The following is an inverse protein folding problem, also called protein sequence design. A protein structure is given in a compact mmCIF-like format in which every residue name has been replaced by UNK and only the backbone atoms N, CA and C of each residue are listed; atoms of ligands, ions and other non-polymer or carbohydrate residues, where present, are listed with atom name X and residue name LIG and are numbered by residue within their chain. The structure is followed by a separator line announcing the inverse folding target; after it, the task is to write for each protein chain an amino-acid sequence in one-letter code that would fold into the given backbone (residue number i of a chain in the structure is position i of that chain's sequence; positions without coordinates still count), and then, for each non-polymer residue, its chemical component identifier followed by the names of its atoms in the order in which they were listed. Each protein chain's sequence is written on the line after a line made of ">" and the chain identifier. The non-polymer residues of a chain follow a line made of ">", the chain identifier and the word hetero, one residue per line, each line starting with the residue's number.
data_IF_129432626401
#
_entry.id   IF_129432626401
#
_cell.length_a   1.000
_cell.length_b   1.000
_cell.length_c   1.000
_cell.angle_alpha   90.00
_cell.angle_beta   90.00
_cell.angle_gamma   90.00
#
_symmetry.space_group_name_H-M   'P 1'
#
loop_
_entity.id
_entity.type
_entity.pdbx_description
1 polymer ?
#
# COMPACT_ATOMS: atom_id res chain seq x y z
N UNK A 1 80.46 -23.99 30.55
CA UNK A 1 80.80 -22.81 30.09
C UNK A 1 80.32 -22.18 30.46
N UNK A 2 80.58 -21.11 31.62
CA UNK A 2 79.68 -19.53 31.36
C UNK A 2 80.24 -18.89 30.99
N UNK A 3 79.20 -18.43 29.93
CA UNK A 3 79.09 -17.14 29.22
C UNK A 3 79.15 -15.86 29.92
N UNK A 4 79.71 -14.98 29.70
CA UNK A 4 79.91 -13.65 30.20
C UNK A 4 79.59 -12.74 29.30
N UNK A 5 78.64 -11.78 29.15
CA UNK A 5 77.98 -11.09 29.13
C UNK A 5 78.36 -9.16 29.16
N UNK A 6 78.73 -8.75 28.33
CA UNK A 6 78.48 -7.20 29.01
C UNK A 6 77.81 -6.34 28.10
N UNK A 7 76.70 -5.70 28.33
CA UNK A 7 75.93 -4.68 27.54
C UNK A 7 75.71 -3.49 28.26
N UNK A 8 75.51 -2.04 27.41
CA UNK A 8 75.29 -0.62 27.82
C UNK A 8 73.61 -0.80 27.40
N UNK A 9 73.10 -0.43 28.39
CA UNK A 9 71.82 0.20 28.73
C UNK A 9 71.83 1.77 27.99
N UNK A 10 71.47 2.03 26.76
CA UNK A 10 70.94 3.74 26.43
C UNK A 10 69.48 3.68 26.59
N UNK A 11 69.31 4.53 27.84
CA UNK A 11 67.93 5.17 28.10
C UNK A 11 67.88 6.71 27.47
N UNK A 12 67.24 6.79 26.44
CA UNK A 12 66.50 8.28 25.88
C UNK A 12 66.26 9.10 26.57
N UNK A 13 65.94 8.77 27.80
CA UNK A 13 65.19 9.64 28.67
C UNK A 13 65.70 10.21 29.25
N UNK A 14 67.01 9.38 30.00
CA UNK A 14 68.32 10.09 30.31
C UNK A 14 69.18 10.67 29.64
N UNK A 15 69.34 11.05 28.46
CA UNK A 15 70.17 11.81 27.50
C UNK A 15 69.85 13.20 27.53
N UNK A 16 70.77 13.95 28.12
CA UNK A 16 71.05 15.30 28.41
C UNK A 16 71.65 15.57 26.66
N UNK A 17 70.44 16.18 25.63
CA UNK A 17 71.22 17.09 24.19
C UNK A 17 71.80 18.40 24.89
N UNK A 18 72.68 18.27 24.93
CA UNK A 18 73.74 19.57 25.24
C UNK A 18 74.24 20.38 23.87
N UNK A 19 73.01 20.85 22.90
CA UNK A 19 72.89 21.58 21.86
C UNK A 19 71.70 22.16 21.77
N UNK A 20 72.35 23.54 21.28
CA UNK A 20 71.31 24.86 21.09
C UNK A 20 71.01 23.96 19.68
N UNK A 21 69.81 24.29 19.65
CA UNK A 21 68.70 24.40 18.60
C UNK A 21 68.79 25.65 17.41
N UNK A 22 69.09 25.93 16.64
CA UNK A 22 69.40 27.12 15.73
C UNK A 22 67.90 27.75 15.23
N UNK A 23 67.59 28.59 14.91
CA UNK A 23 66.47 29.40 14.11
C UNK A 23 65.98 28.51 13.13
N UNK A 24 67.25 28.39 12.37
CA UNK A 24 67.14 27.61 11.07
C UNK A 24 66.92 26.87 10.83
N UNK A 25 66.98 26.34 12.11
CA UNK A 25 66.23 24.03 12.13
C UNK A 25 64.78 24.57 12.51
N UNK A 26 64.31 24.98 13.57
CA UNK A 26 63.41 25.42 13.70
C UNK A 26 62.35 25.83 12.72
N UNK A 27 62.83 27.30 11.97
CA UNK A 27 61.79 26.95 10.62
C UNK A 27 62.28 25.86 9.64
N UNK A 28 63.39 25.49 8.94
CA UNK A 28 62.94 24.53 8.55
C UNK A 28 61.76 23.11 9.08
N UNK A 29 62.07 22.79 10.90
CA UNK A 29 61.26 21.44 11.13
C UNK A 29 60.10 22.31 11.02
N UNK A 30 59.45 23.49 11.23
CA UNK A 30 57.69 24.18 10.92
C UNK A 30 57.66 24.04 9.35
N UNK A 31 58.22 24.20 8.42
CA UNK A 31 58.31 24.18 7.04
C UNK A 31 57.70 22.59 6.69
N UNK A 32 58.82 21.69 7.12
CA UNK A 32 58.27 20.17 6.76
C UNK A 32 57.37 19.41 7.16
N UNK A 33 57.18 19.62 8.61
CA UNK A 33 55.61 19.66 9.24
C UNK A 33 54.94 20.06 9.60
N UNK A 34 54.59 21.61 8.64
CA UNK A 34 53.82 22.20 8.38
C UNK A 34 52.29 22.15 8.59
N UNK A 35 51.46 20.92 8.42
CA UNK A 35 50.86 20.17 8.38
C UNK A 35 50.26 19.55 9.44
N UNK A 36 50.60 19.21 10.58
CA UNK A 36 51.12 19.28 12.09
C UNK A 36 50.66 20.43 13.12
N UNK A 37 50.96 21.46 12.02
CA UNK A 37 50.72 22.84 13.14
C UNK A 37 49.69 23.44 12.56
N UNK A 38 48.83 22.89 11.44
CA UNK A 38 47.64 23.46 11.30
C UNK A 38 46.42 23.11 12.17
N UNK A 39 45.84 24.22 12.56
CA UNK A 39 44.57 24.10 13.29
C UNK A 39 43.15 23.65 12.51
N UNK A 40 42.70 22.76 12.64
CA UNK A 40 41.41 22.53 11.86
C UNK A 40 40.83 23.64 11.56
N UNK A 41 39.91 23.89 10.69
CA UNK A 41 39.03 24.88 10.19
C UNK A 41 37.62 24.41 10.86
N UNK A 42 37.23 25.09 12.33
CA UNK A 42 35.94 25.34 12.40
C UNK A 42 35.04 26.24 12.20
N UNK A 43 34.00 25.54 12.08
CA UNK A 43 32.39 26.25 11.37
C UNK A 43 31.42 26.19 12.32
N UNK A 44 31.23 27.11 13.11
CA UNK A 44 29.23 27.20 13.61
C UNK A 44 28.37 27.09 12.43
N UNK A 45 27.39 26.25 12.76
CA UNK A 45 26.89 26.09 11.75
C UNK A 45 25.28 25.74 12.31
N UNK A 46 24.30 27.33 11.77
CA UNK A 46 22.90 27.12 12.72
C UNK A 46 21.90 26.46 11.41
N UNK A 47 21.11 25.79 11.54
CA UNK A 47 20.06 25.04 10.57
C UNK A 47 18.49 25.48 11.60
N UNK A 48 17.69 25.33 10.33
CA UNK A 48 16.21 25.20 10.58
C UNK A 48 15.54 24.13 10.20
N UNK A 49 15.37 23.38 10.90
CA UNK A 49 14.26 21.54 10.13
C UNK A 49 13.16 22.13 10.57
N UNK A 50 12.62 22.13 9.08
CA UNK A 50 10.95 22.39 8.90
C UNK A 50 10.71 20.98 8.68
N UNK A 51 9.65 20.26 9.37
CA UNK A 51 9.40 19.36 9.67
C UNK A 51 7.53 19.11 9.22
N UNK A 52 7.35 18.55 8.37
CA UNK A 52 5.81 18.64 7.51
C UNK A 52 4.87 18.10 8.78
N UNK A 53 5.18 17.43 9.74
CA UNK A 53 4.97 17.18 10.93
C UNK A 53 4.62 18.03 12.21
N UNK A 54 5.77 18.45 12.70
CA UNK A 54 5.46 19.76 13.56
C UNK A 54 4.28 21.24 12.69
N UNK A 55 4.24 21.29 11.65
CA UNK A 55 3.41 21.87 10.70
C UNK A 55 2.12 20.93 11.03
N UNK A 56 1.63 19.81 10.84
CA UNK A 56 0.58 18.84 11.00
C UNK A 56 0.18 19.02 12.12
N UNK A 57 0.93 19.07 13.20
CA UNK A 57 0.90 19.46 14.52
C UNK A 57 0.09 20.67 14.82
N UNK A 58 0.28 21.99 14.18
CA UNK A 58 -0.04 23.14 14.45
C UNK A 58 -1.45 23.03 13.86
N UNK A 59 -1.85 22.20 12.68
CA UNK A 59 -3.36 22.76 12.19
C UNK A 59 -4.47 22.10 12.95
N UNK A 60 -5.05 23.11 13.48
CA UNK A 60 -6.23 23.26 14.38
C UNK A 60 -7.38 22.77 12.93
N UNK A 61 -8.16 21.72 13.17
CA UNK A 61 -8.94 21.11 12.03
C UNK A 61 -10.64 21.00 13.11
N UNK A 62 -11.54 22.42 12.70
CA UNK A 62 -12.93 22.34 13.26
C UNK A 62 -13.51 21.21 12.89
N UNK A 63 -14.21 20.85 13.57
CA UNK A 63 -15.63 19.36 13.37
C UNK A 63 -16.24 20.06 12.22
N UNK A 64 -16.26 21.13 11.67
CA UNK A 64 -17.24 21.12 10.75
C UNK A 64 -16.13 21.25 9.47
N UNK A 65 -15.03 21.49 9.06
CA UNK A 65 -14.25 20.72 8.17
C UNK A 65 -13.84 19.14 7.71
N UNK A 66 -13.93 18.84 8.80
CA UNK A 66 -13.95 16.98 8.98
C UNK A 66 -15.56 17.12 8.57
N UNK A 67 -16.31 17.12 8.88
CA UNK A 67 -17.54 17.08 8.24
C UNK A 67 -18.23 17.28 6.71
N UNK A 68 -17.15 18.35 6.44
CA UNK A 68 -17.35 19.01 5.25
C UNK A 68 -16.48 17.69 4.37
N UNK A 69 -15.57 17.09 4.70
CA UNK A 69 -14.80 16.42 4.41
C UNK A 69 -15.10 15.13 3.74
N UNK A 70 -15.88 14.55 4.92
CA UNK A 70 -16.76 13.07 5.13
C UNK A 70 -17.61 13.13 4.07
N UNK A 71 -18.52 14.12 4.01
CA UNK A 71 -19.39 14.51 3.16
C UNK A 71 -19.37 14.31 1.82
N UNK A 72 -18.17 15.23 1.22
CA UNK A 72 -17.65 15.21 0.00
C UNK A 72 -17.19 14.36 -0.47
N UNK A 73 -16.57 13.55 0.59
CA UNK A 73 -15.84 12.11 0.19
C UNK A 73 -16.34 10.84 0.53
N UNK A 74 -17.61 11.07 0.48
CA UNK A 74 -18.43 9.57 1.20
C UNK A 74 -17.83 7.91 0.06
N UNK A 75 -17.63 8.19 -0.64
CA UNK A 75 -16.94 6.96 -1.32
C UNK A 75 -15.82 6.47 -0.95
N UNK A 76 -15.23 7.14 -0.66
CA UNK A 76 -14.06 6.71 0.52
C UNK A 76 -14.16 6.19 1.84
N UNK A 77 -15.28 6.24 2.51
CA UNK A 77 -15.72 6.00 3.73
C UNK A 77 -16.99 4.70 3.24
N UNK A 78 -16.96 4.36 2.14
CA UNK A 78 -18.01 3.37 2.35
C UNK A 78 -17.35 2.04 1.49
N UNK A 79 -17.88 0.92 1.79
CA UNK A 79 -17.20 -0.45 1.00
C UNK A 79 -18.55 -0.92 -0.01
N UNK A 80 -18.50 -0.91 -0.81
CA UNK A 80 -20.09 -1.42 -1.74
C UNK A 80 -20.31 -2.93 -1.50
N UNK A 81 -21.53 -3.27 -1.18
CA UNK A 81 -21.86 -4.76 -1.53
C UNK A 81 -21.09 -5.06 -2.43
N UNK A 82 -20.67 -6.13 -2.11
CA UNK A 82 -20.05 -7.12 -3.27
C UNK A 82 -21.09 -8.56 -3.26
N UNK A 83 -20.83 -9.21 -4.89
CA UNK A 83 -21.99 -10.16 -4.96
C UNK A 83 -20.75 -11.26 -6.06
N UNK A 84 -20.82 -12.66 -5.27
CA UNK A 84 -20.08 -13.43 -6.10
C UNK A 84 -20.92 -14.09 -7.07
N UNK A 85 -20.94 -14.00 -8.34
CA UNK A 85 -21.47 -14.18 -9.34
C UNK A 85 -21.34 -15.03 -10.30
N UNK A 86 -22.07 -15.80 -10.30
CA UNK A 86 -21.75 -16.71 -11.81
C UNK A 86 -22.75 -16.70 -12.94
N UNK A 87 -22.71 -16.55 -14.23
CA UNK A 87 -23.07 -16.04 -15.67
C UNK A 87 -22.84 -17.40 -16.30
N UNK A 88 -24.04 -17.54 -17.23
CA UNK A 88 -23.97 -17.90 -18.69
C UNK A 88 -24.49 -17.45 -19.54
N UNK A 89 -24.18 -17.33 -20.71
CA UNK A 89 -24.38 -16.35 -21.76
C UNK A 89 -24.87 -17.52 -23.13
N UNK A 90 -26.26 -17.07 -23.52
CA UNK A 90 -26.77 -17.90 -24.55
C UNK A 90 -26.82 -16.90 -26.10
N UNK A 91 -27.23 -16.90 -27.44
CA UNK A 91 -27.32 -16.10 -28.04
C UNK A 91 -28.87 -16.32 -27.78
N UNK A 92 -29.57 -17.37 -28.30
CA UNK A 92 -30.92 -17.29 -27.98
C UNK A 92 -32.22 -16.84 -26.57
N UNK A 93 -32.76 -16.64 -26.72
CA UNK A 93 -33.90 -16.68 -25.71
C UNK A 93 -34.18 -18.27 -25.21
N UNK A 94 -34.71 -19.35 -26.06
CA UNK A 94 -35.09 -20.33 -26.17
C UNK A 94 -33.60 -21.36 -25.54
N UNK A 95 -32.49 -21.02 -25.79
CA UNK A 95 -31.32 -21.99 -25.09
C UNK A 95 -31.43 -21.64 -23.72
N UNK A 96 -30.76 -20.05 -23.62
CA UNK A 96 -31.80 -19.63 -21.90
C UNK A 96 -33.11 -20.33 -21.06
N UNK A 97 -33.55 -20.76 -21.93
CA UNK A 97 -35.31 -21.30 -20.76
C UNK A 97 -34.77 -22.86 -20.69
N UNK A 98 -33.82 -23.31 -21.47
CA UNK A 98 -33.95 -24.45 -21.37
C UNK A 98 -32.97 -24.76 -20.59
N UNK A 99 -31.63 -24.24 -19.83
CA UNK A 99 -31.06 -23.72 -19.16
C UNK A 99 -31.72 -23.28 -17.74
N UNK A 100 -32.13 -22.37 -17.78
CA UNK A 100 -33.45 -22.08 -16.59
C UNK A 100 -34.00 -22.99 -15.93
N UNK A 101 -35.00 -23.93 -16.80
CA UNK A 101 -35.96 -25.06 -16.56
C UNK A 101 -34.70 -25.77 -15.35
N UNK A 102 -33.08 -26.23 -16.59
CA UNK A 102 -32.13 -27.45 -16.21
C UNK A 102 -32.33 -27.04 -14.46
N UNK A 103 -31.87 -25.73 -14.27
CA UNK A 103 -31.45 -25.01 -12.71
C UNK A 103 -32.52 -24.79 -11.98
N UNK A 104 -33.93 -25.04 -12.42
CA UNK A 104 -35.36 -25.21 -11.11
C UNK A 104 -35.22 -27.14 -11.39
N UNK A 105 -34.76 -27.96 -11.77
CA UNK A 105 -34.88 -29.29 -11.36
C UNK A 105 -33.55 -29.35 -10.36
N UNK A 106 -32.92 -28.73 -10.21
CA UNK A 106 -31.38 -28.83 -9.30
C UNK A 106 -30.11 -29.13 -9.95
N UNK A 107 -30.20 -28.96 -11.30
CA UNK A 107 -29.02 -29.42 -12.06
C UNK A 107 -27.75 -28.28 -11.44
N UNK A 108 -26.28 -28.81 -11.24
CA UNK A 108 -25.70 -27.93 -10.76
C UNK A 108 -25.04 -27.49 -12.06
N UNK A 109 -25.01 -25.98 -11.24
CA UNK A 109 -24.95 -24.50 -12.54
C UNK A 109 -23.65 -24.39 -13.26
N UNK A 110 -22.58 -25.19 -12.81
CA UNK A 110 -21.21 -25.09 -13.51
C UNK A 110 -21.61 -26.47 -15.02
N UNK A 111 -22.50 -27.20 -14.21
CA UNK A 111 -22.65 -28.31 -15.07
C UNK A 111 -24.21 -28.48 -16.76
N UNK A 112 -24.63 -27.48 -16.18
CA UNK A 112 -25.48 -26.67 -17.12
C UNK A 112 -24.42 -26.31 -17.89
N UNK A 113 -23.82 -24.61 -17.37
CA UNK A 113 -22.79 -24.35 -17.91
C UNK A 113 -22.20 -24.73 -19.64
N UNK A 114 -21.76 -25.96 -18.59
CA UNK A 114 -20.87 -26.59 -20.16
C UNK A 114 -21.47 -26.99 -20.68
N UNK A 115 -22.95 -27.85 -20.69
CA UNK A 115 -23.68 -28.95 -21.88
C UNK A 115 -24.13 -28.01 -22.25
N UNK A 116 -24.60 -26.71 -22.19
CA UNK A 116 -26.03 -25.97 -22.71
C UNK A 116 -25.47 -24.77 -23.25
N UNK A 117 -24.06 -23.95 -22.22
CA UNK A 117 -23.36 -22.53 -22.84
C UNK A 117 -22.27 -23.27 -23.59
N UNK A 118 -21.84 -24.14 -23.48
CA UNK A 118 -20.35 -24.10 -23.70
C UNK A 118 -19.65 -23.81 -23.19
N UNK A 119 -19.45 -23.43 -21.77
CA UNK A 119 -19.06 -22.59 -20.79
C UNK A 119 -18.24 -23.28 -19.52
N UNK A 120 -16.43 -23.26 -19.50
CA UNK A 120 -15.82 -23.59 -18.68
C UNK A 120 -16.44 -23.13 -17.04
N UNK A 121 -15.31 -23.42 -16.22
CA UNK A 121 -15.94 -22.99 -14.78
C UNK A 121 -15.02 -21.43 -14.76
N UNK A 122 -14.13 -20.93 -15.46
CA UNK A 122 -13.63 -19.81 -14.85
C UNK A 122 -14.23 -18.88 -15.85
N UNK A 123 -15.09 -19.21 -17.34
CA UNK A 123 -15.67 -18.41 -17.82
C UNK A 123 -16.69 -18.00 -17.34
N UNK A 124 -17.28 -19.10 -16.61
CA UNK A 124 -18.89 -18.92 -15.68
C UNK A 124 -18.91 -17.97 -14.83
N UNK A 125 -17.47 -17.69 -13.96
CA UNK A 125 -17.18 -17.33 -12.70
C UNK A 125 -16.78 -15.50 -12.55
N UNK A 126 -17.83 -15.07 -12.71
CA UNK A 126 -17.55 -13.22 -12.57
C UNK A 126 -16.49 -12.70 -10.77
N UNK A 127 -16.86 -13.26 -10.29
CA UNK A 127 -16.19 -13.39 -9.23
C UNK A 127 -16.79 -12.40 -8.24
N UNK A 128 -16.42 -11.53 -7.30
CA UNK A 128 -16.87 -10.39 -6.99
C UNK A 128 -17.19 -8.76 -7.44
N UNK A 129 -18.39 -8.85 -7.46
CA UNK A 129 -18.32 -7.83 -8.48
C UNK A 129 -19.37 -6.83 -7.96
N UNK A 130 -19.63 -5.74 -7.73
CA UNK A 130 -20.05 -4.57 -7.45
C UNK A 130 -21.18 -3.84 -8.27
N UNK A 131 -22.29 -3.17 -7.81
CA UNK A 131 -23.68 -2.94 -8.54
C UNK A 131 -23.20 -2.08 -9.76
N UNK A 132 -21.85 -1.17 -9.94
CA UNK A 132 -21.91 -0.25 -11.20
C UNK A 132 -20.36 -1.50 -11.81
N UNK A 133 -20.23 -2.59 -11.38
CA UNK A 133 -19.83 -3.79 -12.78
C UNK A 133 -20.37 -3.82 -13.42
N UNK A 134 -21.60 -3.77 -13.03
CA UNK A 134 -22.83 -4.92 -14.12
C UNK A 134 -23.51 -4.17 -14.55
N UNK A 135 -23.75 -3.98 -15.85
CA UNK A 135 -25.25 -3.15 -17.06
C UNK A 135 -26.51 -3.04 -15.89
N UNK A 136 -26.99 -2.42 -16.23
CA UNK A 136 -28.33 -2.06 -15.30
C UNK A 136 -28.67 -2.97 -14.79
N UNK A 137 -29.75 -3.43 -16.33
CA UNK A 137 -30.72 -4.73 -16.08
C UNK A 137 -30.60 -6.26 -14.87
N UNK A 138 -28.93 -6.64 -15.12
CA UNK A 138 -28.50 -7.49 -14.58
C UNK A 138 -27.95 -7.01 -13.28
N UNK A 139 -27.91 -5.97 -13.22
CA UNK A 139 -27.16 -5.27 -11.56
C UNK A 139 -28.50 -5.41 -10.94
N UNK A 140 -29.97 -4.76 -11.34
CA UNK A 140 -30.95 -4.88 -10.72
C UNK A 140 -31.21 -6.32 -10.62
N UNK A 141 -31.29 -6.85 -11.18
CA UNK A 141 -31.63 -8.14 -10.88
C UNK A 141 -31.10 -9.22 -10.07
N UNK A 142 -29.26 -8.82 -10.24
CA UNK A 142 -28.57 -9.76 -9.38
C UNK A 142 -28.65 -9.39 -7.92
N UNK A 143 -28.68 -7.63 -7.52
CA UNK A 143 -28.54 -6.91 -6.34
C UNK A 143 -29.81 -7.09 -5.52
N UNK A 144 -30.76 -7.61 -6.27
CA UNK A 144 -32.26 -7.88 -5.60
C UNK A 144 -32.71 -9.55 -4.85
N UNK A 145 -31.64 -9.90 -6.06
CA UNK A 145 -31.65 -11.65 -5.63
C UNK A 145 -30.70 -11.88 -4.10
N UNK A 146 -31.48 -12.98 -3.70
CA UNK A 146 -30.76 -13.55 -2.13
C UNK A 146 -29.57 -14.31 -2.87
N UNK A 147 -28.59 -15.08 -1.67
CA UNK A 147 -27.43 -15.67 -2.06
C UNK A 147 -28.47 -17.42 -2.10
N UNK A 148 -27.53 -17.97 -3.34
CA UNK A 148 -28.37 -19.22 -3.71
C UNK A 148 -29.58 -19.24 -5.45
N UNK A 149 -29.84 -17.65 -5.28
CA UNK A 149 -30.31 -17.73 -6.37
C UNK A 149 -29.98 -17.30 -7.73
N UNK A 150 -30.90 -17.66 -8.50
CA UNK A 150 -30.78 -17.80 -9.90
C UNK A 150 -31.34 -16.69 -10.54
N UNK A 151 -31.02 -16.23 -11.44
CA UNK A 151 -32.21 -14.88 -12.05
C UNK A 151 -31.47 -15.04 -13.46
N UNK A 152 -32.83 -14.62 -13.70
CA UNK A 152 -32.80 -14.26 -15.37
C UNK A 152 -33.73 -15.40 -15.83
N UNK A 153 -34.16 -15.80 -17.57
CA UNK A 153 -33.16 -15.07 -18.58
C UNK A 153 -32.79 -13.13 -18.58
N UNK A 154 -31.97 -12.49 -18.66
CA UNK A 154 -31.95 -11.25 -19.43
C UNK A 154 -31.30 -10.99 -19.94
N UNK A 155 -32.03 -10.56 -21.26
CA UNK A 155 -31.18 -9.76 -22.34
C UNK A 155 -30.27 -8.67 -22.26
N UNK A 156 -29.78 -8.40 -23.13
CA UNK A 156 -28.42 -7.78 -22.79
C UNK A 156 -27.85 -7.68 -24.51
N UNK A 157 -27.05 -6.55 -25.05
CA UNK A 157 -26.02 -6.55 -26.61
C UNK A 157 -25.57 -7.87 -26.68
N UNK A 158 -25.18 -8.08 -25.66
CA UNK A 158 -24.33 -9.56 -25.70
C UNK A 158 -25.09 -10.95 -25.86
N UNK A 159 -26.34 -10.90 -25.61
CA UNK A 159 -27.36 -12.39 -25.56
C UNK A 159 -27.99 -12.20 -24.35
N UNK A 160 -28.52 -13.55 -24.27
CA UNK A 160 -29.33 -14.25 -22.94
C UNK A 160 -28.65 -14.64 -21.79
N UNK A 161 -28.83 -13.57 -20.60
CA UNK A 161 -27.94 -14.39 -19.31
C UNK A 161 -28.70 -14.80 -18.26
N UNK A 162 -28.07 -15.87 -17.83
CA UNK A 162 -28.81 -16.17 -16.45
C UNK A 162 -27.76 -16.15 -15.25
N UNK A 163 -27.38 -15.78 -14.81
CA UNK A 163 -27.25 -15.67 -13.75
C UNK A 163 -27.18 -16.37 -11.74
N UNK A 164 -26.32 -16.60 -11.37
CA UNK A 164 -26.39 -17.18 -10.02
C UNK A 164 -25.38 -16.00 -8.75
N UNK A 165 -26.23 -16.13 -8.04
CA UNK A 165 -25.41 -15.63 -6.80
C UNK A 165 -24.94 -16.26 -5.44
N UNK A 166 -23.50 -16.48 -6.11
CA UNK A 166 -22.84 -17.89 -4.85
C UNK A 166 -22.85 -17.42 -3.43
N UNK A 167 -22.29 -16.19 -3.12
CA UNK A 167 -22.37 -15.38 -2.34
C UNK A 167 -22.67 -14.25 -2.60
N UNK A 168 -22.56 -13.51 -1.19
CA UNK A 168 -22.68 -11.77 -0.96
C UNK A 168 -22.09 -11.33 -0.06
N UNK A 169 -21.25 -9.97 0.40
CA UNK A 169 -20.56 -9.61 1.01
C UNK A 169 -21.10 -8.20 1.04
N UNK A 170 -21.86 -8.35 2.53
CA UNK A 170 -22.16 -6.96 2.77
C UNK A 170 -21.20 -5.34 2.43
N UNK A 171 -21.83 -4.24 2.38
CA UNK A 171 -21.25 -2.99 2.23
C UNK A 171 -21.23 -2.72 3.86
N UNK A 172 -20.19 -1.89 3.74
CA UNK A 172 -19.91 -1.33 5.39
C UNK A 172 -19.64 0.13 4.85
N UNK A 173 -19.83 1.02 5.66
CA UNK A 173 -20.68 2.30 5.80
C UNK A 173 -19.33 2.59 7.22
N UNK A 174 -18.08 3.14 6.91
CA UNK A 174 -17.55 4.00 7.90
C UNK A 174 -18.21 5.36 8.68
N UNK A 175 -18.51 5.20 10.04
CA UNK A 175 -19.12 6.47 10.56
C UNK A 175 -18.47 7.50 10.68
N UNK A 176 -18.89 8.98 10.73
CA UNK A 176 -17.79 10.49 11.02
C UNK A 176 -16.57 9.68 11.85
N UNK A 177 -17.49 9.27 13.38
CA UNK A 177 -16.64 8.94 14.74
C UNK A 177 -15.26 8.24 13.64
N UNK A 178 -15.55 7.04 13.20
CA UNK A 178 -14.18 6.17 12.99
C UNK A 178 -13.64 6.56 12.22
N UNK A 179 -14.38 7.48 11.06
CA UNK A 179 -13.54 7.95 9.55
C UNK A 179 -12.86 9.59 10.24
N UNK A 180 -12.98 9.56 11.05
CA UNK A 180 -12.45 11.15 11.51
C UNK A 180 -10.93 11.00 11.94
N UNK A 181 -10.31 9.98 12.41
CA UNK A 181 -8.84 9.63 12.92
C UNK A 181 -8.31 10.09 11.25
N UNK A 182 -9.03 9.00 10.22
CA UNK A 182 -8.83 8.92 8.94
C UNK A 182 -8.69 10.39 7.89
N UNK A 183 -9.67 11.16 8.46
CA UNK A 183 -9.67 12.72 7.74
C UNK A 183 -8.86 13.46 8.26
N UNK A 184 -8.79 13.50 9.77
CA UNK A 184 -7.54 14.54 10.32
C UNK A 184 -6.31 14.00 9.41
N UNK A 185 -5.84 12.63 9.27
CA UNK A 185 -5.01 12.49 8.92
C UNK A 185 -4.67 12.93 7.42
N UNK A 186 -5.95 12.57 6.59
CA UNK A 186 -5.62 13.19 5.46
C UNK A 186 -5.40 14.89 4.86
N UNK A 187 -6.28 15.39 5.91
CA UNK A 187 -6.12 17.37 6.09
C UNK A 187 -4.85 18.02 6.73
N UNK A 188 -4.42 16.95 7.19
CA UNK A 188 -2.97 17.73 7.60
C UNK A 188 -1.74 17.46 7.30
N UNK A 189 -2.13 16.47 5.99
CA UNK A 189 -0.83 16.19 4.70
C UNK A 189 -0.74 16.48 3.90
N UNK A 190 -2.02 17.46 3.45
CA UNK A 190 -1.93 18.27 1.99
C UNK A 190 -2.12 19.80 2.33
#
# INVERSE_FOLDING_TARGET
>A
QKKIFKYVKIDPEKMTIDRKISQDEVEQFYEDFSSEFVAPEERDVSFIVLSTDDIAAKINLSDEDIEAYYNENLNQFETPETRNVLQMVFDSQEEADKANAALKEGKDFYAVAKELAKQDREATNLGFVSQDMLIADMSEAVFKAKKGAVVGPVKSEMGWHIMKVSDIKAGSKMDKKQARAKIVSILKKD
#
